data_IF_713191013312
#
_entry.id   IF_713191013312
#
_cell.length_a   1.000
_cell.length_b   1.000
_cell.length_c   1.000
_cell.angle_alpha   90.00
_cell.angle_beta   90.00
_cell.angle_gamma   90.00
#
_symmetry.space_group_name_H-M   'P 1'
#
loop_
_entity.id
_entity.type
_entity.pdbx_description
1 polymer ?
#
# COMPACT_ATOMS: atom_id res chain seq x y z
N UNK A 1 -7.63 -5.10 6.37
CA UNK A 1 -7.13 -6.39 5.89
C UNK A 1 -5.99 -6.18 4.89
N UNK A 2 -6.11 -5.14 4.07
CA UNK A 2 -5.09 -4.84 3.07
C UNK A 2 -3.80 -4.36 3.74
N UNK A 3 -2.76 -4.17 2.94
CA UNK A 3 -1.47 -3.72 3.45
C UNK A 3 -0.98 -2.50 2.67
N UNK A 4 -0.71 -2.71 1.38
CA UNK A 4 -0.24 -1.64 0.51
C UNK A 4 -0.47 -1.98 -0.96
N UNK A 5 -1.16 -1.08 -1.67
CA UNK A 5 -1.45 -1.26 -3.09
C UNK A 5 -0.21 -1.14 -3.97
N UNK A 6 0.53 -0.05 -3.81
CA UNK A 6 1.74 0.19 -4.57
C UNK A 6 2.97 0.18 -3.66
N UNK A 7 4.13 0.49 -4.24
CA UNK A 7 5.37 0.52 -3.48
C UNK A 7 5.63 1.91 -2.91
N UNK A 8 5.36 2.93 -3.72
CA UNK A 8 5.57 4.31 -3.29
C UNK A 8 5.15 4.50 -1.83
N UNK A 9 6.09 4.27 -0.92
CA UNK A 9 5.82 4.42 0.51
C UNK A 9 4.48 3.77 0.88
N UNK A 10 4.13 2.70 0.17
CA UNK A 10 2.90 1.99 0.43
C UNK A 10 1.71 2.95 0.42
N UNK A 11 1.24 3.30 -0.78
CA UNK A 11 0.10 4.21 -0.95
C UNK A 11 -1.21 3.59 -0.52
N UNK A 12 -1.28 3.14 0.73
CA UNK A 12 -2.47 2.52 1.26
C UNK A 12 -3.71 3.35 0.96
#
# INVERSE_FOLDING_TARGET
MMMKPDMMMKPD
#
